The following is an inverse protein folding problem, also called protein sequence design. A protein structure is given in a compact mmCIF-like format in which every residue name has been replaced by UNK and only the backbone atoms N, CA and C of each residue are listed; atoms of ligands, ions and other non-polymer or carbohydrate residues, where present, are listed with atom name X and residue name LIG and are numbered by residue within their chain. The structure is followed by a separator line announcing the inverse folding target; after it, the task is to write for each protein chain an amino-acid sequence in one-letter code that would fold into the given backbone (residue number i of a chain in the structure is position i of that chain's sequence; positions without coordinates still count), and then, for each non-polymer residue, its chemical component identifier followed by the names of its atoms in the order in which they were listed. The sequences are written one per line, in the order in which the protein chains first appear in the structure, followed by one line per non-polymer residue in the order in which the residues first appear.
data_IF_242582657978
#
_entry.id   IF_242582657978
#
_cell.length_a   1.000
_cell.length_b   1.000
_cell.length_c   1.000
_cell.angle_alpha   90.00
_cell.angle_beta   90.00
_cell.angle_gamma   90.00
#
_symmetry.space_group_name_H-M   'P 1'
#
loop_
_entity.id
_entity.type
_entity.pdbx_description
1 polymer ?
#
# COMPACT_ATOMS: atom_id res chain seq x y z
N UNK A 1 -52.94 -11.43 -12.12
CA UNK A 1 -53.29 -10.22 -12.53
C UNK A 1 -53.27 -9.43 -11.39
N UNK A 2 -52.83 -8.37 -11.41
CA UNK A 2 -52.26 -7.36 -10.83
C UNK A 2 -51.18 -7.37 -9.55
N UNK A 3 -49.84 -6.56 -9.44
CA UNK A 3 -49.37 -5.50 -10.01
C UNK A 3 -48.46 -5.23 -9.87
N UNK A 4 -46.80 -5.30 -10.08
CA UNK A 4 -45.67 -4.91 -10.16
C UNK A 4 -45.84 -3.10 -9.82
N UNK A 5 -45.09 -2.98 -8.72
CA UNK A 5 -45.11 -1.51 -8.16
C UNK A 5 -43.73 -1.13 -8.50
N UNK A 6 -43.25 -0.11 -9.71
CA UNK A 6 -41.94 0.83 -9.76
C UNK A 6 -41.90 1.87 -9.07
N UNK A 7 -40.73 2.47 -8.61
CA UNK A 7 -40.66 3.67 -8.04
C UNK A 7 -39.15 3.77 -7.91
N UNK A 8 -38.41 5.14 -8.28
CA UNK A 8 -37.81 5.25 -9.54
C UNK A 8 -36.57 5.57 -9.21
N UNK A 9 -35.25 5.95 -9.73
CA UNK A 9 -34.00 6.05 -10.10
C UNK A 9 -33.69 7.57 -9.21
N UNK A 10 -32.85 7.51 -8.26
CA UNK A 10 -32.50 8.55 -7.42
C UNK A 10 -31.21 9.35 -8.43
N UNK A 11 -31.20 10.38 -9.00
CA UNK A 11 -30.32 11.71 -9.63
C UNK A 11 -30.48 12.92 -8.82
N UNK A 12 -29.08 13.21 -9.11
CA UNK A 12 -28.11 14.48 -9.22
C UNK A 12 -28.61 15.47 -8.42
N UNK A 13 -28.41 16.00 -7.56
CA UNK A 13 -27.07 17.56 -8.14
C UNK A 13 -27.54 18.34 -6.49
N UNK A 14 -25.88 18.26 -6.02
CA UNK A 14 -25.32 19.59 -5.26
C UNK A 14 -24.29 20.19 -5.58
N UNK A 15 -24.70 20.96 -6.99
CA UNK A 15 -23.96 22.20 -6.49
C UNK A 15 -24.10 22.90 -5.71
N UNK A 16 -22.96 23.75 -5.45
CA UNK A 16 -22.83 24.99 -4.52
C UNK A 16 -21.94 25.81 -4.90
N UNK A 17 -22.52 27.52 -5.67
CA UNK A 17 -21.49 28.19 -5.60
C UNK A 17 -21.42 29.29 -4.55
N UNK A 18 -20.43 30.09 -4.01
CA UNK A 18 -20.59 30.70 -2.99
C UNK A 18 -19.22 31.45 -3.48
N UNK A 19 -19.70 32.99 -3.99
CA UNK A 19 -18.37 33.94 -4.63
C UNK A 19 -17.90 34.89 -3.38
N UNK A 20 -16.81 35.62 -4.07
CA UNK A 20 -15.78 36.89 -3.53
C UNK A 20 -16.31 37.28 -2.14
N UNK A 21 -15.21 37.71 -1.70
CA UNK A 21 -14.53 39.03 -1.29
C UNK A 21 -13.06 39.26 -1.15
N UNK A 22 -12.07 39.59 -2.18
CA UNK A 22 -11.57 40.64 -2.19
C UNK A 22 -10.66 41.70 -1.00
N UNK A 23 -9.96 41.93 -1.16
CA UNK A 23 -8.81 42.08 -2.18
C UNK A 23 -7.32 43.17 -1.35
N UNK A 24 -6.20 43.12 -1.68
CA UNK A 24 -5.71 44.58 -1.24
C UNK A 24 -4.61 44.48 -0.42
N UNK A 25 -3.48 44.74 -0.20
CA UNK A 25 -2.67 45.19 -1.03
C UNK A 25 -0.85 44.74 -1.29
N UNK A 26 -0.39 44.97 -2.23
CA UNK A 26 1.00 44.72 -2.58
C UNK A 26 2.15 45.56 -1.47
N UNK A 27 3.46 45.59 -1.35
CA UNK A 27 4.18 46.38 -1.25
C UNK A 27 5.55 45.46 -1.70
N UNK A 28 6.53 45.71 -2.79
CA UNK A 28 7.77 45.98 -2.76
C UNK A 28 9.24 45.55 -2.72
N UNK A 29 9.68 44.92 -3.36
CA UNK A 29 10.92 44.53 -3.11
C UNK A 29 11.97 43.83 -4.28
N UNK A 30 12.03 44.16 -5.52
CA UNK A 30 12.87 43.71 -6.53
C UNK A 30 14.01 44.27 -5.85
N UNK A 31 15.30 43.27 -6.04
CA UNK A 31 16.70 43.96 -6.02
C UNK A 31 17.38 42.13 -5.99
N UNK A 32 17.43 42.05 -7.29
CA UNK A 32 18.82 41.56 -7.70
C UNK A 32 19.73 42.26 -9.25
N UNK A 33 21.05 42.60 -9.02
CA UNK A 33 21.91 42.87 -10.23
C UNK A 33 22.41 42.12 -10.63
N UNK A 34 22.48 42.06 -11.87
CA UNK A 34 22.53 41.48 -12.78
C UNK A 34 23.66 42.09 -13.62
N UNK A 35 25.26 42.08 -12.35
CA UNK A 35 26.21 42.74 -13.45
C UNK A 35 27.80 42.21 -12.74
N UNK A 36 28.21 40.98 -13.71
CA UNK A 36 29.72 40.70 -13.42
C UNK A 36 30.16 39.19 -13.66
N UNK A 37 30.38 39.27 -14.77
CA UNK A 37 31.11 37.72 -14.94
C UNK A 37 31.00 36.94 -16.30
N UNK A 38 31.84 36.61 -17.21
CA UNK A 38 31.72 36.64 -18.91
C UNK A 38 31.07 35.16 -19.63
N UNK A 39 30.57 35.48 -20.50
CA UNK A 39 29.90 34.84 -21.20
C UNK A 39 31.62 33.68 -22.07
N UNK A 40 31.58 32.92 -22.08
CA UNK A 40 32.32 31.99 -22.50
C UNK A 40 31.35 30.85 -23.74
N UNK A 41 31.43 31.32 -25.03
CA UNK A 41 31.10 30.72 -25.54
C UNK A 41 32.55 30.19 -26.25
N UNK A 42 32.34 28.89 -26.10
CA UNK A 42 33.78 27.58 -26.90
C UNK A 42 33.06 26.31 -27.01
N UNK A 43 33.01 25.59 -28.34
CA UNK A 43 32.37 24.24 -28.32
C UNK A 43 33.82 23.36 -28.59
N UNK A 44 33.61 22.84 -27.04
CA UNK A 44 34.42 21.66 -27.35
C UNK A 44 33.97 20.29 -27.66
N UNK A 45 33.91 19.53 -28.28
CA UNK A 45 33.91 18.59 -29.66
C UNK A 45 34.40 17.20 -28.46
N UNK A 46 34.06 16.78 -27.62
CA UNK A 46 34.50 15.33 -26.91
C UNK A 46 34.07 14.19 -27.56
N UNK A 47 34.79 14.05 -28.62
CA UNK A 47 33.82 12.78 -29.65
C UNK A 47 34.90 11.31 -28.61
N UNK A 48 33.84 10.58 -26.98
CA UNK A 48 34.66 10.24 -26.73
C UNK A 48 34.11 8.51 -26.59
N UNK A 49 34.43 7.41 -27.03
CA UNK A 49 33.52 6.47 -26.93
C UNK A 49 32.96 6.56 -25.96
N UNK A 50 31.66 6.12 -26.45
CA UNK A 50 30.74 5.46 -25.34
C UNK A 50 30.86 4.26 -24.69
N UNK A 51 31.57 4.30 -23.64
CA UNK A 51 31.60 3.06 -22.87
C UNK A 51 30.23 2.57 -22.54
N UNK A 52 29.98 1.35 -22.66
CA UNK A 52 28.62 0.76 -21.57
C UNK A 52 28.86 0.43 -20.80
N UNK A 53 28.45 1.39 -19.63
CA UNK A 53 28.48 1.04 -18.34
C UNK A 53 27.62 0.09 -18.11
N UNK A 54 28.19 -1.63 -17.98
CA UNK A 54 27.50 -2.61 -17.49
C UNK A 54 26.95 -2.19 -16.18
N UNK A 55 25.26 -1.79 -16.32
CA UNK A 55 25.29 -1.39 -14.79
C UNK A 55 24.66 -3.28 -14.38
N UNK A 56 25.53 -3.51 -13.11
CA UNK A 56 25.16 -4.50 -12.32
C UNK A 56 24.25 -4.58 -11.81
N UNK A 57 23.27 -5.07 -12.09
CA UNK A 57 21.47 -5.56 -11.63
C UNK A 57 21.65 -5.77 -9.66
N UNK A 58 21.59 -5.27 -9.20
CA UNK A 58 21.45 -4.81 -8.01
C UNK A 58 21.15 -6.65 -7.54
N UNK A 59 21.68 -7.70 -6.85
CA UNK A 59 21.50 -9.10 -6.47
C UNK A 59 20.61 -8.91 -5.62
N UNK A 60 19.64 -9.65 -6.85
CA UNK A 60 17.97 -9.36 -5.95
C UNK A 60 18.34 -10.64 -4.56
N UNK A 61 18.28 -9.80 -3.44
CA UNK A 61 18.45 -10.32 -2.18
C UNK A 61 16.93 -10.88 -1.64
N UNK A 62 16.61 -11.84 -2.06
CA UNK A 62 15.22 -12.72 -1.64
C UNK A 62 15.00 -12.26 -0.03
N UNK A 63 13.98 -10.97 0.24
CA UNK A 63 13.58 -10.59 1.37
C UNK A 63 12.82 -11.96 2.35
N UNK A 64 13.43 -11.85 3.04
CA UNK A 64 13.13 -13.39 4.16
C UNK A 64 12.02 -12.29 4.89
N UNK A 65 10.83 -12.80 5.93
CA UNK A 65 10.32 -12.46 6.51
C UNK A 65 10.07 -13.64 7.66
N UNK A 66 11.04 -13.70 8.96
CA UNK A 66 10.72 -14.10 9.74
C UNK A 66 8.98 -14.07 10.89
N UNK A 67 8.95 -14.45 11.90
CA UNK A 67 7.57 -14.33 12.51
C UNK A 67 8.25 -12.83 13.46
N UNK A 68 7.49 -12.26 13.48
CA UNK A 68 7.71 -10.76 14.61
C UNK A 68 7.59 -11.23 16.17
N UNK A 69 8.94 -11.02 16.68
CA UNK A 69 9.37 -11.30 18.22
C UNK A 69 9.65 -9.80 18.86
N UNK A 70 10.21 -10.16 19.48
CA UNK A 70 9.85 -8.89 20.65
C UNK A 70 10.94 -7.41 20.35
N UNK A 71 11.80 -7.92 19.36
CA UNK A 71 12.47 -6.66 19.36
C UNK A 71 12.31 -5.25 17.98
N UNK A 72 12.96 -4.71 17.44
CA UNK A 72 12.65 -3.73 16.51
C UNK A 72 11.96 -4.55 15.14
N UNK A 73 10.94 -4.16 14.71
CA UNK A 73 9.69 -4.23 13.19
C UNK A 73 10.15 -3.99 12.07
N UNK A 74 11.10 -5.00 11.22
CA UNK A 74 12.10 -4.13 10.26
C UNK A 74 11.18 -4.95 8.90
N UNK A 75 11.31 -5.98 8.83
CA UNK A 75 10.71 -7.11 8.39
C UNK A 75 10.39 -8.65 8.68
N UNK A 76 8.98 -8.43 9.00
CA UNK A 76 8.46 -9.83 9.55
C UNK A 76 7.23 -9.95 9.89
N UNK A 77 6.37 -10.95 9.96
CA UNK A 77 4.47 -11.56 10.12
C UNK A 77 4.40 -10.92 11.40
N UNK A 78 3.17 -10.45 11.78
CA UNK A 78 2.25 -9.85 12.45
C UNK A 78 1.60 -10.90 12.99
N UNK A 79 0.70 -11.19 12.04
CA UNK A 79 -0.85 -11.93 11.77
C UNK A 79 -0.64 -12.72 10.80
N UNK A 80 -2.30 -12.54 10.01
CA UNK A 80 -2.70 -13.32 8.39
C UNK A 80 -2.95 -12.19 7.76
N UNK A 81 -3.01 -11.39 8.29
CA UNK A 81 -2.95 -10.01 7.32
C UNK A 81 -1.94 -8.83 7.72
N UNK A 82 -1.40 -8.40 8.30
CA UNK A 82 -0.13 -8.27 9.00
C UNK A 82 1.13 -8.13 8.90
N UNK A 83 1.82 -7.63 8.21
CA UNK A 83 3.28 -7.55 8.42
C UNK A 83 4.35 -6.67 8.41
N UNK A 84 5.84 -6.20 8.32
CA UNK A 84 6.29 -5.34 8.25
C UNK A 84 6.97 -5.67 7.41
N UNK A 85 7.68 -4.51 6.29
CA UNK A 85 8.51 -4.61 5.37
C UNK A 85 9.48 -3.55 5.38
N UNK A 86 10.81 -3.77 5.52
CA UNK A 86 12.05 -2.42 5.71
C UNK A 86 11.69 -1.18 6.85
N UNK A 87 10.38 -1.91 7.38
CA UNK A 87 10.10 -0.75 8.77
C UNK A 87 8.59 -0.16 8.40
N UNK A 88 8.09 -0.24 7.11
CA UNK A 88 6.95 0.09 6.91
C UNK A 88 6.16 -1.06 7.40
N UNK A 89 4.91 -0.85 8.16
CA UNK A 89 3.80 -1.93 8.82
C UNK A 89 2.41 -1.91 7.31
N UNK A 90 2.56 -3.09 6.63
CA UNK A 90 1.58 -3.17 6.06
C UNK A 90 0.19 -3.76 5.72
N UNK A 91 -1.16 -3.67 5.88
CA UNK A 91 -2.05 -4.15 5.93
C UNK A 91 -2.90 -4.65 4.47
N UNK A 92 -2.44 -6.36 4.44
CA UNK A 92 -3.14 -6.65 3.28
C UNK A 92 -4.15 -5.77 3.07
N UNK A 93 -5.01 -5.82 2.01
CA UNK A 93 -6.64 -5.19 1.92
C UNK A 93 -7.53 -5.51 1.37
N UNK A 94 -7.40 -6.62 1.07
CA UNK A 94 -8.55 -7.73 0.27
C UNK A 94 -8.82 -8.55 1.65
N UNK A 95 -8.06 -8.60 2.02
CA UNK A 95 -8.60 -9.43 3.31
C UNK A 95 -8.87 -9.31 4.88
N UNK A 96 -9.73 -10.29 5.51
CA UNK A 96 -9.48 -9.85 7.08
C UNK A 96 -9.42 -11.31 7.92
N UNK A 97 -8.33 -11.43 8.62
CA UNK A 97 -7.90 -12.72 9.42
C UNK A 97 -8.31 -12.47 10.44
N UNK A 98 -8.42 -13.95 11.71
CA UNK A 98 -8.86 -14.42 12.76
C UNK A 98 -7.55 -13.11 13.46
N UNK A 99 -7.88 -12.75 14.38
CA UNK A 99 -7.04 -11.91 15.60
C UNK A 99 -5.90 -12.51 16.43
N UNK A 100 -4.89 -12.41 16.49
CA UNK A 100 -4.03 -12.81 17.36
C UNK A 100 -3.94 -12.39 19.02
N UNK A 101 -3.94 -10.80 18.47
CA UNK A 101 -3.33 -9.90 19.36
C UNK A 101 -4.77 -10.03 20.61
N UNK A 102 -6.11 -9.91 20.23
CA UNK A 102 -7.03 -10.16 21.00
C UNK A 102 -8.22 -10.77 20.60
N UNK A 103 -7.94 -12.23 20.42
CA UNK A 103 -8.85 -13.17 20.27
C UNK A 103 -9.82 -12.85 21.08
N UNK A 104 -11.15 -13.79 20.74
CA UNK A 104 -11.96 -13.47 21.58
C UNK A 104 -12.55 -14.97 21.86
N UNK A 105 -11.81 -16.09 21.53
CA UNK A 105 -11.68 -17.18 21.93
C UNK A 105 -10.64 -18.45 21.18
N UNK A 106 -10.25 -19.45 21.83
CA UNK A 106 -8.83 -19.88 21.71
C UNK A 106 -9.04 -20.79 20.05
N UNK A 107 -10.35 -20.95 19.57
CA UNK A 107 -10.29 -21.58 18.17
C UNK A 107 -10.04 -20.00 17.12
N UNK A 108 -10.41 -18.51 17.39
CA UNK A 108 -10.11 -17.20 16.56
C UNK A 108 -8.51 -17.50 17.00
N UNK A 109 -8.06 -17.49 18.42
CA UNK A 109 -6.74 -17.44 18.62
C UNK A 109 -5.25 -18.57 17.33
N UNK A 110 -5.88 -19.79 17.24
CA UNK A 110 -5.69 -21.19 16.38
C UNK A 110 -5.86 -20.95 15.18
N UNK A 111 -6.80 -20.52 14.75
CA UNK A 111 -6.93 -20.37 13.42
C UNK A 111 -6.01 -18.59 12.92
N UNK A 112 -5.87 -17.75 14.07
CA UNK A 112 -4.88 -16.32 13.73
C UNK A 112 -3.88 -16.87 12.93
N UNK A 113 -3.17 -18.06 14.50
CA UNK A 113 -1.51 -18.51 14.27
C UNK A 113 -1.58 -19.09 12.87
N UNK A 114 -2.47 -20.42 12.02
CA UNK A 114 -2.25 -20.99 11.04
C UNK A 114 -2.38 -19.65 9.96
N UNK A 115 -3.27 -18.73 10.07
CA UNK A 115 -3.13 -17.87 8.89
C UNK A 115 -1.42 -17.39 8.85
N UNK A 116 -1.36 -17.03 10.10
CA UNK A 116 -0.11 -16.14 10.21
C UNK A 116 1.15 -16.80 9.56
N UNK A 117 0.77 -18.42 10.28
CA UNK A 117 2.24 -18.81 9.62
C UNK A 117 1.80 -19.20 8.07
N UNK A 118 1.01 -19.48 7.48
CA UNK A 118 0.36 -19.41 6.16
C UNK A 118 0.94 -18.28 5.28
N UNK A 119 0.47 -16.91 5.69
CA UNK A 119 0.92 -15.76 5.23
C UNK A 119 2.55 -15.60 5.13
N UNK A 120 3.04 -16.46 5.88
CA UNK A 120 4.86 -16.04 5.79
C UNK A 120 5.55 -17.05 5.18
N UNK A 121 4.68 -18.17 4.39
CA UNK A 121 5.27 -19.10 4.11
C UNK A 121 4.91 -18.80 2.70
N UNK A 122 3.61 -18.04 2.58
CA UNK A 122 3.12 -17.10 1.04
C UNK A 122 4.66 -16.31 0.50
N UNK A 123 4.87 -15.20 1.68
CA UNK A 123 5.83 -13.83 1.41
C UNK A 123 7.09 -14.79 0.90
N UNK A 124 7.65 -16.07 2.05
CA UNK A 124 8.95 -16.19 1.90
C UNK A 124 9.25 -16.95 0.62
N UNK A 125 8.01 -18.22 -0.29
CA UNK A 125 8.38 -18.82 -1.44
C UNK A 125 8.57 -18.07 -2.15
N UNK A 126 8.87 -16.35 -2.17
CA UNK A 126 9.42 -15.54 -3.26
C UNK A 126 9.25 -14.53 -3.62
N UNK A 127 9.67 -13.96 -4.36
CA UNK A 127 9.04 -12.24 -5.10
C UNK A 127 7.87 -11.97 -4.75
N UNK A 128 7.00 -10.94 -4.07
CA UNK A 128 6.03 -10.42 -4.52
C UNK A 128 5.97 -8.84 -4.69
N UNK A 129 4.80 -8.14 -5.35
CA UNK A 129 4.28 -6.99 -5.72
C UNK A 129 3.46 -7.13 -4.55
N UNK A 130 3.27 -5.50 -4.11
CA UNK A 130 2.76 -4.61 -3.74
C UNK A 130 2.22 -3.68 -4.61
N UNK A 131 1.04 -3.89 -4.24
CA UNK A 131 -0.29 -3.16 -5.42
C UNK A 131 -1.10 -2.35 -4.79
N UNK A 132 -0.93 -0.77 -4.35
CA UNK A 132 -1.82 0.33 -4.52
C UNK A 132 -3.22 0.00 -4.29
N UNK A 133 -3.80 0.47 -3.64
CA UNK A 133 -5.68 0.27 -3.66
C UNK A 133 -6.14 1.58 -3.25
N UNK A 134 -7.57 2.49 -3.48
CA UNK A 134 -7.66 3.34 -3.90
C UNK A 134 -7.34 4.17 -2.23
N UNK A 135 -7.86 3.23 -1.47
CA UNK A 135 -7.26 3.99 -0.14
C UNK A 135 -5.58 3.53 0.11
N UNK A 136 -4.65 4.49 0.03
CA UNK A 136 -3.54 4.57 0.46
C UNK A 136 -3.19 3.96 2.21
N UNK A 137 -3.81 4.61 3.07
CA UNK A 137 -4.14 4.32 4.74
C UNK A 137 -4.99 4.31 5.52
N UNK A 138 -4.92 2.81 6.25
CA UNK A 138 -5.68 3.13 7.23
C UNK A 138 -6.08 4.32 8.54
N UNK A 139 -6.79 4.07 9.08
CA UNK A 139 -7.14 4.95 10.14
C UNK A 139 -6.14 4.64 12.03
N UNK A 140 -5.14 3.29 11.54
CA UNK A 140 -4.08 3.63 12.33
C UNK A 140 -2.86 3.77 11.49
N UNK A 141 -2.73 4.35 10.37
CA UNK A 141 -1.50 4.85 9.58
C UNK A 141 -1.17 3.32 9.31
N UNK A 142 -1.45 2.26 9.32
CA UNK A 142 -0.68 1.27 7.86
C UNK A 142 -1.48 1.36 6.98
N UNK A 143 0.14 0.99 6.05
CA UNK A 143 -0.34 1.37 4.68
C UNK A 143 -1.21 -0.12 3.80
N UNK A 144 -2.34 0.23 2.95
CA UNK A 144 -3.02 -0.44 2.92
C UNK A 144 -2.79 -1.06 1.35
N UNK A 145 -2.52 -2.45 1.18
CA UNK A 145 -1.65 -2.77 -0.45
C UNK A 145 -2.38 -4.16 -0.55
N UNK A 146 -2.50 -4.41 -1.68
CA UNK A 146 -2.88 -6.19 -2.37
C UNK A 146 -1.72 -6.63 -2.53
N UNK A 147 -1.67 -7.79 -2.04
CA UNK A 147 -0.18 -8.73 -2.03
C UNK A 147 -0.36 -9.35 -2.72
N UNK A 148 0.72 -9.34 -3.88
CA UNK A 148 0.56 -10.27 -4.91
C UNK A 148 1.53 -10.78 -5.68
N UNK A 149 1.72 -12.35 -6.14
CA UNK A 149 2.80 -12.81 -6.90
C UNK A 149 2.24 -13.21 -8.18
N UNK A 150 2.73 -12.69 -9.12
CA UNK A 150 2.30 -13.37 -10.59
C UNK A 150 0.73 -12.58 -10.99
N UNK A 151 0.39 -11.47 -10.49
CA UNK A 151 -0.93 -11.42 -10.31
C UNK A 151 -1.70 -11.83 -9.99
N UNK A 152 -1.56 -12.80 -8.72
CA UNK A 152 -2.24 -13.75 -8.17
C UNK A 152 -2.59 -13.45 -6.83
N UNK A 153 -3.41 -12.79 -6.24
CA UNK A 153 -3.53 -12.34 -4.78
C UNK A 153 -2.79 -13.24 -3.40
N UNK A 154 -2.32 -13.08 -2.29
CA UNK A 154 -2.01 -13.94 -1.88
C UNK A 154 -2.59 -14.26 -0.60
N UNK A 155 -3.66 -13.26 -0.36
CA UNK A 155 -4.88 -13.23 0.45
C UNK A 155 -5.77 -14.01 -0.18
N UNK A 156 -6.25 -14.30 -1.03
CA UNK A 156 -7.06 -15.00 -1.84
C UNK A 156 -6.55 -16.55 -1.98
N UNK A 157 -5.25 -16.66 -2.04
CA UNK A 157 -4.94 -17.86 -1.33
C UNK A 157 -5.57 -18.45 0.04
N UNK A 158 -5.45 -17.47 1.12
CA UNK A 158 -5.99 -17.70 1.99
C UNK A 158 -7.42 -17.99 2.67
N UNK A 159 -8.18 -16.76 1.93
CA UNK A 159 -9.55 -17.39 1.62
C UNK A 159 -9.71 -18.51 1.01
N UNK A 160 -9.08 -18.98 -0.15
CA UNK A 160 -9.33 -20.70 -0.55
C UNK A 160 -8.92 -21.62 0.58
N UNK A 161 -7.94 -21.45 1.72
CA UNK A 161 -7.58 -22.50 2.75
C UNK A 161 -8.44 -22.09 3.94
N UNK A 162 -9.39 -21.41 3.46
CA UNK A 162 -10.24 -21.01 4.60
C UNK A 162 -9.41 -20.49 6.11
N UNK A 163 -8.44 -19.39 5.99
CA UNK A 163 -8.04 -18.81 6.87
C UNK A 163 -8.02 -17.05 7.30
N UNK A 164 -9.28 -16.58 5.80
CA UNK A 164 -9.30 -15.20 5.78
C UNK A 164 -10.71 -15.17 4.89
N UNK A 165 -11.21 -13.95 5.14
CA UNK A 165 -12.25 -13.49 4.77
C UNK A 165 -12.04 -12.08 3.74
N UNK A 166 -12.78 -12.03 2.35
CA UNK A 166 -12.90 -11.07 1.72
C UNK A 166 -13.28 -10.00 2.59
N UNK A 167 -12.34 -8.97 2.55
CA UNK A 167 -12.12 -7.31 3.16
C UNK A 167 -13.95 -7.00 2.83
N UNK A 168 -14.62 -6.54 3.71
CA UNK A 168 -16.38 -6.10 3.07
C UNK A 168 -17.39 -6.75 3.27
N UNK A 169 -16.57 -7.75 3.27
CA UNK A 169 -18.01 -9.23 3.34
C UNK A 169 -18.51 -9.12 4.87
N UNK A 170 -18.01 -8.54 5.81
CA UNK A 170 -18.26 -8.62 6.88
C UNK A 170 -16.97 -9.91 7.95
N UNK A 171 -17.03 -9.92 9.01
CA UNK A 171 -16.39 -10.84 10.00
C UNK A 171 -17.46 -11.96 10.16
N UNK A 172 -17.27 -13.22 9.87
CA UNK A 172 -17.64 -14.65 10.70
C UNK A 172 -17.87 -14.30 11.72
N UNK A 173 -18.16 -15.59 13.09
CA UNK A 173 -18.24 -15.86 13.69
C UNK A 173 -16.68 -16.97 13.87
N UNK A 174 -15.04 -16.67 14.39
CA UNK A 174 -14.60 -17.10 14.58
C UNK A 174 -14.45 -18.32 15.99
N UNK A 175 -15.34 -18.06 16.61
CA UNK A 175 -15.54 -19.00 17.77
C UNK A 175 -17.22 -19.73 16.83
#
# INVERSE_FOLDING_TARGET
MARLRSIPASRNDSTRPFVLGIALAALVGWNAPDWIGPKAAGPMTLTGPAGFATGSAPASGTTHFPICGNGPRVTCVVDGDTFWLQGEKIRVADIDTPEISSPRCDAELRLGQRAKERMQQLLNAGPIALEPIDRATDRYGRSLLRVTRNGESLGGTLVGEGLAVWYGNGKPDWC
#
